data_IF_416351933669
#
_entry.id   IF_416351933669
#
_cell.length_a   1.000
_cell.length_b   1.000
_cell.length_c   1.000
_cell.angle_alpha   90.00
_cell.angle_beta   90.00
_cell.angle_gamma   90.00
#
_symmetry.space_group_name_H-M   'P 1'
#
loop_
_entity.id
_entity.type
_entity.pdbx_description
1 polymer ?
#
# COMPACT_ATOMS: atom_id res chain seq x y z
N UNK A 1 -39.83 13.09 -28.83
CA UNK A 1 -38.91 12.24 -27.80
C UNK A 1 -37.88 12.10 -27.18
N UNK A 2 -38.24 12.76 -26.16
CA UNK A 2 -36.83 13.28 -25.39
C UNK A 2 -36.13 11.89 -24.97
N UNK A 3 -35.27 11.25 -25.18
CA UNK A 3 -34.13 10.68 -24.65
C UNK A 3 -33.34 10.82 -23.26
N UNK A 4 -34.03 10.61 -22.08
CA UNK A 4 -33.71 10.94 -20.80
C UNK A 4 -32.13 9.82 -20.78
N UNK A 5 -31.48 10.41 -21.05
CA UNK A 5 -30.11 9.74 -20.38
C UNK A 5 -29.93 9.43 -18.77
N UNK A 6 -30.41 8.44 -18.16
CA UNK A 6 -29.88 7.83 -17.25
C UNK A 6 -28.51 7.93 -16.58
N UNK A 7 -28.49 9.10 -16.02
CA UNK A 7 -26.90 9.15 -15.38
C UNK A 7 -26.84 8.32 -14.22
N UNK A 8 -26.73 7.19 -14.61
CA UNK A 8 -26.78 5.92 -13.02
C UNK A 8 -25.30 6.82 -12.90
N UNK A 9 -25.23 7.95 -11.27
CA UNK A 9 -24.87 8.94 -10.47
C UNK A 9 -23.66 7.11 -10.17
N UNK A 10 -22.55 7.19 -10.19
CA UNK A 10 -21.39 6.47 -9.52
C UNK A 10 -21.31 7.20 -8.65
N UNK A 11 -21.86 6.99 -7.08
CA UNK A 11 -22.40 7.02 -5.69
C UNK A 11 -21.14 6.63 -5.37
N UNK A 12 -20.14 7.31 -5.59
CA UNK A 12 -18.66 7.69 -4.27
C UNK A 12 -17.87 8.66 -4.98
N UNK A 13 -17.41 9.50 -4.54
CA UNK A 13 -16.70 10.82 -5.12
C UNK A 13 -15.47 9.89 -4.90
N UNK A 14 -14.58 10.48 -6.08
CA UNK A 14 -12.87 10.00 -6.40
C UNK A 14 -12.25 10.30 -5.29
N UNK A 15 -12.02 9.25 -4.23
CA UNK A 15 -10.89 9.49 -3.48
C UNK A 15 -9.87 9.22 -4.60
N UNK A 16 -8.96 10.24 -4.83
CA UNK A 16 -7.89 9.88 -5.69
C UNK A 16 -6.69 9.37 -4.96
N UNK A 17 -5.50 8.94 -5.60
CA UNK A 17 -4.36 8.40 -4.90
C UNK A 17 -3.83 10.06 -4.88
N UNK A 18 -3.42 9.71 -3.14
CA UNK A 18 -2.84 10.97 -2.96
C UNK A 18 -1.19 10.76 -2.25
N UNK A 19 -0.27 11.18 -2.63
CA UNK A 19 1.04 11.17 -2.28
C UNK A 19 1.70 12.05 -1.37
N UNK A 20 1.88 11.35 0.06
CA UNK A 20 2.03 12.29 1.25
C UNK A 20 4.00 12.87 0.96
N UNK A 21 3.67 14.02 0.24
CA UNK A 21 4.99 14.63 -0.32
C UNK A 21 6.12 14.88 0.84
N UNK A 22 6.03 14.93 2.25
CA UNK A 22 6.50 15.63 3.64
C UNK A 22 7.37 13.75 3.70
N UNK A 23 6.57 13.17 3.75
CA UNK A 23 7.54 11.94 4.05
C UNK A 23 8.26 11.57 2.61
N UNK A 24 7.95 11.56 2.11
CA UNK A 24 8.48 11.18 0.24
C UNK A 24 9.47 12.22 0.38
N UNK A 25 9.36 13.03 0.21
CA UNK A 25 10.52 14.32 0.58
C UNK A 25 12.11 13.97 1.67
N UNK A 26 11.44 13.59 2.61
CA UNK A 26 12.32 12.95 3.90
C UNK A 26 13.08 11.67 3.27
N UNK A 27 12.73 10.70 2.69
CA UNK A 27 13.42 9.68 2.66
C UNK A 27 14.10 9.60 1.48
N UNK A 28 13.46 10.56 0.53
CA UNK A 28 14.85 11.19 -0.40
C UNK A 28 16.01 11.51 0.02
N UNK A 29 15.85 12.72 0.75
CA UNK A 29 16.97 13.46 1.25
C UNK A 29 17.84 12.69 2.14
N UNK A 30 16.93 11.81 3.18
CA UNK A 30 17.69 10.91 4.11
C UNK A 30 18.37 9.61 3.40
N UNK A 31 18.32 9.53 1.63
CA UNK A 31 18.72 8.25 0.57
C UNK A 31 18.70 7.48 1.20
N UNK A 32 17.45 6.99 1.67
CA UNK A 32 16.47 5.54 2.00
C UNK A 32 15.78 5.77 0.94
N UNK A 33 15.34 6.30 0.11
CA UNK A 33 14.05 6.05 -0.92
C UNK A 33 14.79 6.59 -2.49
N UNK A 34 15.46 5.59 -3.38
CA UNK A 34 16.43 6.01 -4.17
C UNK A 34 14.86 6.51 -5.42
N UNK A 35 15.50 7.22 -6.27
CA UNK A 35 14.28 7.44 -8.06
C UNK A 35 14.09 5.83 -8.20
N UNK A 36 14.54 5.17 -8.25
CA UNK A 36 14.56 3.61 -8.61
C UNK A 36 13.51 3.34 -8.12
N UNK A 37 13.54 3.29 -6.29
CA UNK A 37 12.26 3.03 -5.20
C UNK A 37 11.17 3.68 -6.04
N UNK A 38 11.55 4.82 -5.90
CA UNK A 38 9.94 5.95 -6.06
C UNK A 38 9.42 5.56 -7.82
N UNK A 39 10.36 5.48 -8.90
CA UNK A 39 9.30 4.95 -10.16
C UNK A 39 8.78 3.73 -10.34
N UNK A 40 9.30 2.33 -9.47
CA UNK A 40 8.74 1.37 -8.91
C UNK A 40 7.02 1.95 -8.70
N UNK A 41 7.28 2.42 -7.47
CA UNK A 41 5.97 2.53 -6.79
C UNK A 41 4.90 3.43 -7.75
N UNK A 42 5.28 4.39 -8.22
CA UNK A 42 4.59 5.12 -9.57
C UNK A 42 4.20 4.52 -10.23
N UNK A 43 4.95 3.33 -11.30
CA UNK A 43 3.89 2.53 -12.06
C UNK A 43 3.22 1.10 -11.27
N UNK A 44 2.96 1.06 -9.99
CA UNK A 44 1.92 0.23 -9.08
C UNK A 44 0.97 1.47 -8.77
N UNK A 45 0.50 2.57 -8.46
CA UNK A 45 -0.26 4.01 -8.37
C UNK A 45 -1.82 3.37 -9.22
N UNK A 46 -1.73 3.07 -10.52
CA UNK A 46 -3.28 2.12 -10.96
C UNK A 46 -3.85 1.16 -10.84
N UNK A 47 -2.68 0.58 -9.97
CA UNK A 47 -3.54 -0.92 -9.75
C UNK A 47 -4.06 -0.89 -7.75
N UNK A 48 -3.95 0.45 -7.18
CA UNK A 48 -4.53 0.51 -5.81
C UNK A 48 -5.54 0.41 -5.83
N UNK A 49 -6.29 -0.76 -4.95
CA UNK A 49 -7.49 -0.72 -4.75
C UNK A 49 -7.41 0.73 -3.35
N UNK A 50 -8.94 1.37 -4.00
CA UNK A 50 -9.53 2.36 -2.95
C UNK A 50 -9.46 2.07 -1.61
N UNK A 51 -8.95 2.88 -1.15
CA UNK A 51 -9.55 2.75 0.59
C UNK A 51 -8.64 1.53 1.43
N UNK A 52 -8.06 0.39 0.69
CA UNK A 52 -7.67 -0.20 1.47
C UNK A 52 -5.89 -0.58 0.91
N UNK A 53 -5.62 0.24 0.04
CA UNK A 53 -4.40 0.44 -0.75
C UNK A 53 -3.85 -0.96 -1.03
N UNK A 54 -4.24 -2.30 -1.13
CA UNK A 54 -4.20 -3.26 -2.01
C UNK A 54 -3.66 -3.03 -3.35
N UNK A 55 -2.42 -4.30 -4.30
CA UNK A 55 -2.54 -3.98 -4.84
C UNK A 55 -3.28 -5.25 -5.46
N UNK A 56 -3.99 -4.64 -7.00
CA UNK A 56 -5.53 -5.05 -7.39
C UNK A 56 -5.09 -5.16 -8.59
N UNK A 57 -5.56 -6.59 -9.67
CA UNK A 57 -5.99 -6.48 -10.87
C UNK A 57 -7.41 -6.91 -11.29
N UNK A 58 -8.05 -6.12 -11.82
CA UNK A 58 -9.21 -6.68 -12.43
C UNK A 58 -8.48 -7.87 -14.05
N UNK A 59 -9.01 -9.24 -13.63
CA UNK A 59 -9.10 -10.20 -14.80
C UNK A 59 -10.40 -9.75 -15.60
N UNK A 60 -10.23 -9.27 -16.84
CA UNK A 60 -10.80 -9.30 -17.83
C UNK A 60 -11.50 -11.26 -18.20
N UNK A 61 -12.79 -11.21 -18.25
CA UNK A 61 -13.34 -12.73 -18.72
C UNK A 61 -14.05 -12.27 -19.60
N UNK A 62 -14.18 -13.25 -20.60
CA UNK A 62 -14.65 -13.37 -22.07
C UNK A 62 -15.97 -13.07 -21.71
N UNK A 63 -16.53 -12.62 -20.73
CA UNK A 63 -18.08 -11.90 -21.17
C UNK A 63 -18.36 -11.16 -20.26
N UNK A 64 -17.51 -10.12 -19.60
CA UNK A 64 -17.37 -8.97 -18.68
C UNK A 64 -16.46 -8.69 -17.83
N UNK A 65 -17.19 -7.21 -16.85
CA UNK A 65 -15.67 -7.08 -15.92
C UNK A 65 -15.84 -8.35 -14.73
N UNK A 66 -14.28 -8.89 -14.85
CA UNK A 66 -14.43 -9.78 -14.29
C UNK A 66 -13.80 -9.55 -12.18
N UNK A 67 -13.14 -10.90 -11.89
CA UNK A 67 -12.96 -10.47 -10.11
C UNK A 67 -11.74 -9.96 -9.87
N UNK A 68 -11.85 -9.33 -9.00
CA UNK A 68 -11.21 -8.39 -8.45
C UNK A 68 -9.74 -9.00 -7.74
N UNK A 69 -8.40 -9.55 -8.16
CA UNK A 69 -7.84 -10.10 -7.37
C UNK A 69 -6.58 -9.81 -7.15
N UNK A 70 -6.02 -9.88 -5.97
CA UNK A 70 -4.44 -9.40 -5.73
C UNK A 70 -3.67 -9.57 -6.70
N UNK A 71 -2.72 -8.76 -7.29
CA UNK A 71 -1.94 -9.06 -8.16
C UNK A 71 -0.92 -9.84 -7.92
N UNK A 72 -0.69 -10.41 -8.90
CA UNK A 72 0.59 -11.71 -8.64
C UNK A 72 2.02 -11.12 -9.18
N UNK A 73 3.09 -11.39 -8.74
CA UNK A 73 4.19 -10.80 -9.53
C UNK A 73 4.52 -11.39 -10.90
N UNK A 74 3.82 -12.18 -11.36
CA UNK A 74 3.81 -12.36 -12.96
C UNK A 74 2.93 -11.07 -13.31
N UNK A 75 1.77 -10.40 -12.78
CA UNK A 75 1.67 -8.99 -13.40
C UNK A 75 2.24 -8.14 -12.90
N UNK A 76 3.01 -7.98 -11.96
CA UNK A 76 3.95 -7.27 -11.69
C UNK A 76 5.17 -6.64 -12.19
N UNK A 77 5.69 -8.23 -12.59
CA UNK A 77 6.43 -8.19 -14.02
C UNK A 77 6.40 -7.77 -15.35
N UNK A 78 4.89 -8.02 -15.83
CA UNK A 78 4.97 -7.44 -16.63
C UNK A 78 4.39 -5.68 -17.00
N UNK A 79 4.10 -5.25 -15.76
CA UNK A 79 3.76 -3.87 -15.55
C UNK A 79 5.25 -3.39 -15.34
N UNK A 80 6.20 -4.27 -14.91
CA UNK A 80 7.78 -3.50 -14.95
C UNK A 80 8.42 -4.03 -16.07
N UNK A 81 7.80 -4.70 -16.99
CA UNK A 81 8.65 -5.47 -18.48
C UNK A 81 9.95 -5.73 -17.94
N UNK A 82 9.92 -6.49 -16.74
CA UNK A 82 11.08 -7.91 -16.03
C UNK A 82 10.70 -8.87 -15.72
N UNK A 83 11.90 -9.71 -16.05
CA UNK A 83 11.82 -11.39 -15.19
C UNK A 83 10.78 -11.01 -14.26
N UNK A 84 10.09 -12.59 -14.10
CA UNK A 84 9.90 -12.25 -12.24
C UNK A 84 10.68 -12.59 -11.51
N UNK A 85 11.95 -13.26 -11.87
CA UNK A 85 13.27 -12.99 -10.60
C UNK A 85 13.61 -12.50 -10.48
N UNK A 86 13.52 -10.62 -10.96
CA UNK A 86 13.95 -9.43 -11.19
C UNK A 86 13.20 -9.14 -10.27
N UNK A 87 11.72 -9.07 -10.61
CA UNK A 87 10.50 -8.71 -10.02
C UNK A 87 10.30 -9.36 -8.36
N UNK A 88 10.52 -10.34 -8.07
CA UNK A 88 10.78 -11.09 -7.16
C UNK A 88 11.07 -9.94 -6.07
N UNK A 89 13.37 -10.12 -6.60
CA UNK A 89 13.95 -9.53 -5.42
C UNK A 89 13.14 -7.89 -5.80
N UNK A 90 13.24 -6.91 -6.12
CA UNK A 90 12.94 -5.74 -6.42
C UNK A 90 11.45 -5.30 -5.47
N UNK A 91 10.81 -6.00 -5.16
CA UNK A 91 9.47 -6.31 -4.65
C UNK A 91 10.13 -6.57 -2.73
N UNK A 92 10.95 -8.09 -2.83
CA UNK A 92 11.27 -7.71 -1.36
C UNK A 92 11.98 -7.16 -0.67
N UNK A 93 13.04 -6.16 -1.98
CA UNK A 93 13.48 -5.13 -1.17
C UNK A 93 12.93 -3.98 -0.71
N UNK A 94 11.82 -3.79 -1.39
CA UNK A 94 10.95 -2.76 -1.40
C UNK A 94 10.16 -3.11 -0.16
N UNK A 95 9.68 -4.38 0.69
CA UNK A 95 9.25 -4.90 1.62
C UNK A 95 9.88 -4.99 2.64
N UNK A 96 11.29 -5.68 2.12
CA UNK A 96 12.50 -5.24 3.33
C UNK A 96 12.55 -3.78 3.96
N UNK A 97 12.07 -2.40 2.80
CA UNK A 97 12.48 -0.99 3.11
C UNK A 97 10.95 -0.55 3.84
N UNK A 98 10.09 -1.14 4.13
CA UNK A 98 8.71 -1.02 4.86
C UNK A 98 8.23 0.24 3.42
N UNK A 99 8.43 0.05 1.90
CA UNK A 99 7.62 0.85 0.94
C UNK A 99 6.46 0.13 0.56
N UNK A 100 6.68 -0.98 0.37
CA UNK A 100 5.53 -2.04 0.78
C UNK A 100 5.51 -2.56 1.16
N UNK A 101 3.98 -3.31 1.78
CA UNK A 101 3.65 -3.97 2.95
C UNK A 101 2.94 -5.49 2.44
N UNK A 102 3.65 -6.13 3.01
CA UNK A 102 3.29 -7.87 2.87
C UNK A 102 2.21 -8.05 3.87
N UNK A 103 1.33 -8.66 3.61
CA UNK A 103 0.06 -9.86 4.04
C UNK A 103 0.43 -11.18 3.84
N UNK A 104 0.52 -11.97 4.59
CA UNK A 104 0.45 -13.65 4.49
C UNK A 104 -0.53 -14.33 5.50
N UNK A 105 -1.36 -15.46 4.66
CA UNK A 105 -1.98 -16.19 5.60
C UNK A 105 -1.20 -16.85 6.53
N UNK A 106 -2.07 -17.57 7.62
CA UNK A 106 -0.79 -18.17 8.31
C UNK A 106 -0.15 -19.38 8.54
N UNK A 107 -1.05 -19.83 7.30
CA UNK A 107 -0.36 -21.03 6.42
C UNK A 107 0.53 -20.72 5.77
N UNK A 108 0.67 -19.31 4.84
CA UNK A 108 1.90 -19.00 4.06
C UNK A 108 2.82 -18.34 5.06
N UNK A 109 2.36 -18.30 6.32
CA UNK A 109 3.54 -17.35 7.59
C UNK A 109 4.68 -18.82 7.79
N UNK A 110 3.75 -19.60 8.31
CA UNK A 110 4.27 -20.81 8.82
C UNK A 110 5.08 -21.60 7.58
N UNK A 111 4.66 -21.43 6.86
CA UNK A 111 5.67 -22.19 5.08
C UNK A 111 7.09 -21.26 4.87
N UNK A 112 6.62 -19.89 4.99
CA UNK A 112 8.06 -19.00 4.88
C UNK A 112 8.70 -18.96 6.38
N UNK A 113 8.71 -19.25 7.34
CA UNK A 113 9.42 -19.42 8.55
C UNK A 113 10.42 -20.91 8.12
N UNK A 114 9.47 -21.45 7.93
CA UNK A 114 10.34 -23.41 8.02
C UNK A 114 11.02 -23.22 6.30
N UNK A 115 10.78 -22.72 5.32
CA UNK A 115 11.15 -22.60 3.87
C UNK A 115 12.75 -21.52 3.66
N UNK A 116 12.42 -20.39 4.37
CA UNK A 116 12.88 -19.20 4.08
C UNK A 116 12.28 -18.47 3.32
N UNK A 117 11.33 -18.67 2.37
CA UNK A 117 10.62 -17.97 1.49
C UNK A 117 9.10 -18.45 1.39
N UNK A 118 8.46 -16.77 0.45
CA UNK A 118 7.09 -17.44 0.32
C UNK A 118 6.80 -18.17 -0.94
N UNK A 119 6.16 -18.95 -0.60
CA UNK A 119 5.50 -20.25 -1.96
C UNK A 119 3.87 -19.65 -2.22
N UNK A 120 3.41 -19.41 -1.21
CA UNK A 120 1.94 -19.57 -1.55
C UNK A 120 1.95 -17.91 -2.18
N UNK A 121 0.43 -17.82 -2.67
CA UNK A 121 0.40 -16.36 -2.78
C UNK A 121 0.21 -15.41 -1.52
N UNK A 122 0.42 -14.16 -1.67
CA UNK A 122 0.74 -12.86 -0.85
C UNK A 122 -0.17 -12.03 -1.14
N UNK A 123 -0.51 -10.65 -0.56
CA UNK A 123 -1.10 -9.53 -0.77
C UNK A 123 -0.47 -8.65 -0.72
N UNK A 124 0.43 -7.74 -1.74
CA UNK A 124 0.83 -6.81 -1.43
C UNK A 124 0.13 -5.42 -1.29
N UNK A 125 0.94 -4.58 -0.51
CA UNK A 125 -0.28 -3.04 -0.34
C UNK A 125 1.22 -1.70 -0.43
N UNK A 126 0.63 -0.69 -1.31
CA UNK A 126 1.48 0.03 -0.53
C UNK A 126 1.33 1.09 1.00
N UNK A 127 2.49 1.22 0.95
CA UNK A 127 2.48 2.08 2.41
C UNK A 127 1.89 3.62 2.44
N UNK A 128 0.85 3.25 3.02
CA UNK A 128 -0.15 4.62 3.26
C UNK A 128 0.31 5.60 3.38
N UNK A 129 1.39 5.48 4.21
CA UNK A 129 2.52 7.03 4.56
C UNK A 129 3.44 7.75 3.71
N UNK A 130 3.28 6.97 2.55
CA UNK A 130 3.73 7.34 1.39
C UNK A 130 2.72 7.82 -0.10
N UNK A 131 1.92 6.74 -0.30
CA UNK A 131 0.84 6.65 -0.87
C UNK A 131 -0.13 6.17 -0.78
N UNK A 132 -1.92 6.72 -0.68
CA UNK A 132 -2.59 6.32 -0.34
C UNK A 132 -3.62 6.68 -1.10
N UNK A 133 -4.56 5.91 -1.59
CA UNK A 133 -5.88 5.59 -2.52
C UNK A 133 -7.03 5.72 -2.01
N UNK A 134 -7.23 7.25 -1.20
CA UNK A 134 -8.63 7.61 -0.45
C UNK A 134 -8.05 8.70 0.42
N UNK A 135 -8.69 9.00 1.09
CA UNK A 135 -8.79 9.81 2.29
C UNK A 135 -8.02 9.96 3.51
N UNK A 136 -6.51 10.35 3.19
CA UNK A 136 -5.57 10.04 4.52
C UNK A 136 -6.37 10.49 6.38
N UNK A 137 -7.56 11.24 5.97
CA UNK A 137 -8.40 11.22 7.40
C UNK A 137 -8.80 10.36 7.88
N UNK A 138 -9.47 9.00 6.46
CA UNK A 138 -10.10 7.73 6.84
C UNK A 138 -9.66 6.73 5.96
N UNK A 139 -8.36 6.28 6.98
CA UNK A 139 -7.30 5.08 6.35
C UNK A 139 -8.33 3.96 6.97
N UNK A 140 -8.10 2.71 6.12
CA UNK A 140 -8.77 1.60 6.24
C UNK A 140 -7.87 1.06 7.79
N UNK A 141 -8.59 0.37 8.84
CA UNK A 141 -8.41 -0.05 10.00
C UNK A 141 -7.39 -1.19 9.65
N UNK A 142 -7.92 -1.95 8.59
CA UNK A 142 -6.85 -3.36 8.09
C UNK A 142 -5.80 -2.76 7.64
N UNK A 143 -5.48 -2.10 6.73
CA UNK A 143 -4.28 -1.06 6.48
C UNK A 143 -3.31 -0.76 7.47
N UNK A 144 -3.94 -0.09 8.55
CA UNK A 144 -3.65 0.70 10.04
C UNK A 144 -2.71 -0.71 10.41
N UNK A 145 -3.62 -1.49 11.07
CA UNK A 145 -3.11 -2.93 11.78
C UNK A 145 -1.95 -3.47 10.94
N UNK A 146 -1.99 -3.85 9.54
CA UNK A 146 -1.18 -3.73 8.34
C UNK A 146 0.39 -3.44 9.05
N UNK A 147 0.25 -1.70 8.78
CA UNK A 147 1.28 -1.21 8.88
C UNK A 147 1.84 -1.20 9.99
N UNK A 148 1.15 -1.27 11.13
CA UNK A 148 1.78 -1.40 12.68
C UNK A 148 2.62 -2.35 13.12
N UNK A 149 2.04 -3.33 12.46
CA UNK A 149 2.79 -4.88 12.47
C UNK A 149 3.93 -4.83 11.39
N UNK A 150 4.12 -3.90 10.30
CA UNK A 150 5.22 -4.12 9.70
C UNK A 150 5.92 -2.67 9.49
N UNK A 151 5.56 -1.79 10.22
CA UNK A 151 6.52 -0.87 10.12
C UNK A 151 7.98 -0.94 10.07
N UNK A 152 8.67 -0.95 9.30
CA UNK A 152 9.70 -1.33 8.99
C UNK A 152 10.67 -0.49 8.97
N UNK A 153 10.27 0.92 9.00
CA UNK A 153 10.74 2.38 8.81
C UNK A 153 11.09 2.86 10.16
N UNK A 154 10.18 2.66 11.03
CA UNK A 154 10.02 3.25 12.41
C UNK A 154 11.18 2.28 12.95
N UNK A 155 10.59 1.17 12.62
CA UNK A 155 12.17 0.01 12.96
C UNK A 155 12.95 0.11 13.35
N UNK A 156 13.52 1.05 11.66
CA UNK A 156 14.93 0.79 11.36
C UNK A 156 15.53 2.57 12.16
N UNK A 157 14.72 2.72 13.21
CA UNK A 157 14.68 4.39 13.02
C UNK A 157 14.60 5.43 12.77
N UNK A 158 13.83 5.15 11.44
CA UNK A 158 13.47 6.54 10.61
C UNK A 158 12.36 7.13 10.44
N UNK A 159 12.18 8.30 11.63
CA UNK A 159 10.95 9.11 11.98
C UNK A 159 10.43 9.85 11.14
N UNK A 160 9.81 9.39 10.24
CA UNK A 160 9.10 10.20 9.20
C UNK A 160 8.36 11.44 9.64
N UNK A 161 7.64 12.94 8.93
CA UNK A 161 7.45 13.86 9.57
C UNK A 161 5.87 13.30 9.53
N UNK A 162 5.32 12.33 8.98
CA UNK A 162 3.95 12.49 8.88
C UNK A 162 3.40 10.49 9.51
N UNK A 163 2.72 10.53 10.33
CA UNK A 163 2.45 9.04 10.82
C UNK A 163 1.36 8.38 10.97
N UNK A 164 0.99 7.36 10.36
CA UNK A 164 -0.19 7.16 10.79
C UNK A 164 -0.64 6.55 12.41
N UNK A 165 -1.96 6.68 12.91
CA UNK A 165 -2.28 6.33 14.28
C UNK A 165 -3.92 5.94 13.77
N UNK A 166 -4.25 4.91 14.69
CA UNK A 166 -5.61 4.71 14.98
C UNK A 166 -6.42 5.35 16.13
N UNK A 167 -7.63 6.15 15.97
CA UNK A 167 -7.82 6.86 16.99
C UNK A 167 -8.47 5.37 18.01
N UNK A 168 -8.49 5.47 19.42
CA UNK A 168 -9.07 4.62 20.57
C UNK A 168 -10.55 4.00 20.07
N UNK A 169 -10.97 4.94 19.53
CA UNK A 169 -12.80 4.87 19.68
C UNK A 169 -12.77 4.48 17.66
N UNK A 170 -11.90 4.74 16.44
CA UNK A 170 -12.43 4.79 15.61
C UNK A 170 -12.45 3.86 14.57
N UNK A 171 -12.78 3.63 14.17
CA UNK A 171 -12.72 2.38 12.86
C UNK A 171 -12.11 2.48 11.65
N UNK A 172 -11.68 3.50 11.46
CA UNK A 172 -10.17 4.25 11.20
C UNK A 172 -8.94 4.69 11.28
N UNK A 173 -8.02 4.96 10.59
CA UNK A 173 -6.75 5.48 10.93
C UNK A 173 -6.72 6.87 10.62
N UNK A 174 -5.91 7.83 10.93
CA UNK A 174 -5.82 9.38 10.57
C UNK A 174 -4.27 9.50 10.44
N UNK A 175 -4.00 9.80 9.59
CA UNK A 175 -2.72 10.99 9.13
C UNK A 175 -2.41 12.10 10.17
N UNK A 176 -1.22 11.73 10.74
CA UNK A 176 -1.08 12.79 11.55
C UNK A 176 0.41 13.35 11.78
N UNK A 177 1.08 14.14 12.26
CA UNK A 177 1.94 14.88 12.43
C UNK A 177 2.93 13.85 13.76
N UNK A 178 4.60 14.04 13.20
CA UNK A 178 5.47 13.40 14.49
C UNK A 178 4.97 14.16 15.69
N UNK A 179 5.02 15.45 16.01
CA UNK A 179 4.82 15.97 17.44
C UNK A 179 3.33 15.40 17.86
N UNK A 180 2.48 15.29 16.90
CA UNK A 180 1.09 14.83 17.67
C UNK A 180 1.49 12.95 17.75
N UNK A 181 1.98 12.03 16.87
CA UNK A 181 2.34 10.93 17.06
C UNK A 181 3.28 10.77 18.53
N UNK A 182 4.02 11.76 18.63
CA UNK A 182 5.12 11.14 20.10
C UNK A 182 4.06 11.98 20.62
N UNK A 183 3.00 13.02 20.88
CA UNK A 183 2.02 13.26 21.99
C UNK A 183 1.21 11.96 22.32
N UNK A 184 0.75 11.51 21.15
CA UNK A 184 -0.08 10.36 21.64
C UNK A 184 0.15 8.74 22.00
N UNK A 185 1.60 8.74 21.84
CA UNK A 185 2.46 7.58 22.15
C UNK A 185 2.98 7.53 24.06
N UNK A 186 2.90 9.03 24.24
CA UNK A 186 3.50 9.25 25.69
C UNK A 186 5.07 9.24 25.21
N UNK A 187 5.73 9.06 24.32
CA UNK A 187 7.02 9.73 24.26
C UNK A 187 7.38 10.99 23.99
N UNK A 188 8.19 11.44 25.57
CA UNK A 188 8.60 12.83 25.92
C UNK A 188 10.26 12.58 24.94
#
# INVERSE_FOLDING_TARGET
MKITKTVTMLGGLNQGIVQVSANIKFLIESNYLSSKDWGYCIQLCPYLSPSSNLLVSAEEYSHGYGMISALSLNKIANIYGKSRRQVTRVVSQLIKKGILLEKLDSAAEEEKERLGKVVRQREIYMNPELIYAGDLQQINMGTCLLLKRNDVIEQHNIKMPLKVIVKQEEEYGVLVTRKQYEELMGMQ
#
